data_IF_665300942851
#
_entry.id   IF_665300942851
#
_cell.length_a   1.000
_cell.length_b   1.000
_cell.length_c   1.000
_cell.angle_alpha   90.00
_cell.angle_beta   90.00
_cell.angle_gamma   90.00
#
_symmetry.space_group_name_H-M   'P 1'
#
loop_
_entity.id
_entity.type
_entity.pdbx_description
1 polymer ?
#
# COMPACT_ATOMS: atom_id res chain seq x y z
N UNK A 1 -2.25 3.93 26.84
CA UNK A 1 -1.37 4.33 25.30
C UNK A 1 0.20 5.03 25.48
N UNK A 2 0.62 5.87 26.15
CA UNK A 2 1.32 6.43 26.44
C UNK A 2 2.73 5.50 25.34
N UNK A 3 2.67 4.47 26.12
CA UNK A 3 4.04 3.81 26.30
C UNK A 3 4.50 2.96 24.75
N UNK A 4 2.99 2.59 24.17
CA UNK A 4 3.35 2.76 22.67
C UNK A 4 4.06 3.71 21.77
N UNK A 5 2.99 4.68 22.11
CA UNK A 5 3.75 6.15 21.54
C UNK A 5 4.97 6.38 21.24
N UNK A 6 5.44 5.99 23.16
CA UNK A 6 7.06 6.09 23.37
C UNK A 6 7.92 4.87 22.21
N UNK A 7 7.40 3.93 22.19
CA UNK A 7 7.97 3.09 21.19
C UNK A 7 8.19 3.56 19.92
N UNK A 8 7.11 3.95 19.43
CA UNK A 8 7.02 4.51 17.93
C UNK A 8 7.97 5.23 17.57
N UNK A 9 8.60 6.42 18.99
CA UNK A 9 9.51 7.15 19.33
C UNK A 9 10.89 6.43 19.11
N UNK A 10 11.23 5.98 20.17
CA UNK A 10 11.83 5.00 20.62
C UNK A 10 12.81 4.27 19.93
N UNK A 11 11.84 3.48 19.31
CA UNK A 11 12.45 2.56 18.35
C UNK A 11 12.55 2.89 16.80
N UNK A 12 13.51 1.53 16.16
CA UNK A 12 14.05 2.18 14.53
C UNK A 12 12.26 1.46 14.06
N UNK A 13 11.83 2.83 12.98
CA UNK A 13 10.67 2.10 12.12
C UNK A 13 10.74 0.86 11.46
N UNK A 14 12.11 0.30 10.80
CA UNK A 14 11.97 -0.73 9.86
C UNK A 14 11.13 -1.98 11.47
N UNK A 15 11.40 -2.00 12.54
CA UNK A 15 10.95 -2.69 13.06
C UNK A 15 9.61 -3.35 13.47
N UNK A 16 9.05 -2.25 13.13
CA UNK A 16 7.17 -1.97 12.35
C UNK A 16 7.10 -2.93 11.34
N UNK A 17 7.85 -3.23 10.32
CA UNK A 17 8.07 -3.47 8.91
C UNK A 17 7.79 -5.28 9.50
N UNK A 18 7.94 -6.13 10.44
CA UNK A 18 7.92 -7.11 10.28
C UNK A 18 6.43 -7.14 10.97
N UNK A 19 5.88 -6.53 11.76
CA UNK A 19 4.08 -6.47 12.36
C UNK A 19 3.08 -5.97 11.40
N UNK A 20 3.48 -5.58 10.31
CA UNK A 20 2.61 -4.40 9.36
C UNK A 20 1.44 -5.43 9.23
N UNK A 21 1.65 -6.48 8.49
CA UNK A 21 0.18 -7.28 8.62
C UNK A 21 -0.45 -7.65 9.89
N UNK A 22 0.00 -7.43 10.73
CA UNK A 22 -0.92 -7.67 11.98
C UNK A 22 -1.53 -6.38 12.36
N UNK A 23 -1.29 -5.54 12.20
CA UNK A 23 -1.45 -3.75 12.12
C UNK A 23 -2.81 -3.93 11.49
N UNK A 24 -2.41 -4.09 10.03
CA UNK A 24 -3.53 -3.79 8.86
C UNK A 24 -4.59 -4.69 9.19
N UNK A 25 -4.33 -5.70 9.73
CA UNK A 25 -5.66 -6.60 10.28
C UNK A 25 -6.58 -6.23 11.20
N UNK A 26 -6.18 -4.65 11.80
CA UNK A 26 -6.56 -3.53 12.96
C UNK A 26 -6.65 -2.49 13.05
N UNK A 27 -7.22 -1.78 11.72
CA UNK A 27 -7.24 -1.11 11.06
C UNK A 27 -8.83 -0.44 11.19
N UNK A 28 -9.55 -1.37 11.53
CA UNK A 28 -11.23 -1.63 11.54
C UNK A 28 -11.53 -1.95 13.04
N UNK A 29 -10.50 -2.00 13.97
CA UNK A 29 -10.89 -2.48 15.66
C UNK A 29 -11.94 -1.73 15.74
N UNK A 30 -12.82 -2.30 16.98
CA UNK A 30 -13.89 -1.49 17.61
C UNK A 30 -13.46 -0.20 18.41
N UNK A 31 -12.31 -0.84 19.05
CA UNK A 31 -12.01 0.48 20.10
C UNK A 31 -11.10 1.41 19.00
N UNK A 32 -11.83 2.89 19.37
CA UNK A 32 -11.25 3.59 18.68
C UNK A 32 -9.77 3.84 18.66
N UNK A 33 -9.29 3.76 20.28
CA UNK A 33 -8.05 4.59 20.52
C UNK A 33 -6.68 3.66 19.98
N UNK A 34 -7.24 2.12 19.37
CA UNK A 34 -6.18 0.99 19.00
C UNK A 34 -6.23 1.51 17.26
N UNK A 35 -7.61 1.77 17.10
CA UNK A 35 -7.76 2.03 15.40
C UNK A 35 -6.48 3.49 15.13
N UNK A 36 -6.87 4.64 16.49
CA UNK A 36 -5.86 6.05 15.78
C UNK A 36 -4.42 5.66 16.32
N UNK A 37 -4.31 4.57 17.35
CA UNK A 37 -2.91 4.39 17.01
C UNK A 37 -1.99 3.61 16.10
N UNK A 38 -3.09 2.71 15.50
CA UNK A 38 -2.32 1.60 14.25
C UNK A 38 -2.30 2.48 12.98
N UNK A 39 -3.52 3.09 12.68
CA UNK A 39 -3.08 4.13 11.38
C UNK A 39 -2.00 5.10 11.75
N UNK A 40 -1.38 5.65 12.85
CA UNK A 40 -0.13 6.31 13.09
C UNK A 40 0.89 5.69 13.05
N UNK A 41 0.97 4.44 13.49
CA UNK A 41 2.31 3.40 13.14
C UNK A 41 2.03 2.85 11.60
N UNK A 42 1.43 2.66 11.12
CA UNK A 42 1.56 2.28 9.39
C UNK A 42 1.38 3.82 8.81
N UNK A 43 1.23 4.95 9.12
CA UNK A 43 1.44 6.19 8.50
C UNK A 43 2.87 6.72 8.65
N UNK A 44 3.19 6.19 9.54
CA UNK A 44 5.34 6.53 10.19
C UNK A 44 5.65 5.48 9.59
N UNK A 45 5.26 4.12 9.40
CA UNK A 45 6.17 3.51 8.22
C UNK A 45 5.92 3.94 6.78
N UNK A 46 4.93 4.35 6.55
CA UNK A 46 4.32 4.32 5.05
C UNK A 46 5.68 5.77 4.55
N UNK A 47 5.98 6.51 5.23
CA UNK A 47 6.60 7.65 5.14
C UNK A 47 7.91 7.64 5.08
N UNK A 48 8.46 6.57 6.03
CA UNK A 48 9.89 5.94 6.12
C UNK A 48 10.47 5.00 4.89
N UNK A 49 9.55 4.01 4.57
CA UNK A 49 9.79 2.56 3.83
C UNK A 49 8.57 2.96 2.75
N UNK A 50 8.05 3.57 1.69
CA UNK A 50 6.80 3.84 1.13
C UNK A 50 6.58 2.00 0.52
N UNK A 51 8.15 2.22 -0.52
CA UNK A 51 7.95 0.70 -1.24
C UNK A 51 7.09 -0.20 -0.69
N UNK A 52 7.80 -0.61 0.48
CA UNK A 52 7.48 -1.40 1.38
C UNK A 52 6.05 -1.65 1.91
N UNK A 53 5.65 -0.58 2.91
CA UNK A 53 4.30 -0.61 3.36
C UNK A 53 3.31 -0.34 1.91
N UNK A 54 3.61 0.18 0.97
CA UNK A 54 2.32 0.44 -0.02
C UNK A 54 2.30 -1.77 -0.72
N UNK A 55 2.94 -2.17 -0.67
CA UNK A 55 2.89 -3.38 -1.08
C UNK A 55 2.07 -4.28 0.21
N UNK A 56 2.23 -4.01 1.57
CA UNK A 56 1.07 -4.32 2.25
C UNK A 56 0.00 -3.85 2.33
N UNK A 57 -0.22 -3.00 2.19
CA UNK A 57 -1.80 -1.83 2.02
C UNK A 57 -2.34 -2.30 0.51
N UNK A 58 -1.90 -2.72 -0.21
CA UNK A 58 -2.68 -3.44 -1.78
C UNK A 58 -3.80 -3.70 -1.27
N UNK A 59 -3.68 -4.68 -0.57
CA UNK A 59 -5.01 -5.87 -0.66
C UNK A 59 -6.30 -4.75 -0.09
N UNK A 60 -5.53 -4.64 0.95
CA UNK A 60 -7.14 -3.59 2.22
C UNK A 60 -7.68 -2.19 1.45
N UNK A 61 -6.05 -1.44 0.20
CA UNK A 61 -6.94 -0.22 -0.53
C UNK A 61 -7.42 -0.92 -1.41
N UNK A 62 -7.79 -2.19 -2.38
CA UNK A 62 -8.59 -2.47 -3.05
C UNK A 62 -9.81 -3.71 -2.31
N UNK A 63 -10.09 -3.82 -0.51
CA UNK A 63 -11.26 -4.32 -0.31
C UNK A 63 -12.29 -3.50 -1.25
N UNK A 64 -13.14 -4.93 -1.00
CA UNK A 64 -15.03 -5.20 -1.06
C UNK A 64 -15.85 -4.22 0.28
N UNK A 65 -14.70 -4.43 1.31
CA UNK A 65 -15.52 -3.83 2.59
C UNK A 65 -14.76 -2.06 2.57
N UNK A 66 -16.58 -1.67 2.31
CA UNK A 66 -16.28 -0.34 2.57
C UNK A 66 -15.31 0.57 3.26
N UNK A 67 -15.57 0.07 5.10
CA UNK A 67 -14.89 0.89 5.99
C UNK A 67 -13.29 0.44 6.06
N UNK A 68 -12.89 -0.90 5.85
CA UNK A 68 -11.34 -0.94 5.47
C UNK A 68 -10.79 -0.28 4.07
N UNK A 69 -11.31 -0.26 2.89
CA UNK A 69 -10.89 0.90 1.93
C UNK A 69 -10.63 1.90 2.84
N UNK A 70 -11.68 2.48 3.17
CA UNK A 70 -11.46 3.77 3.87
C UNK A 70 -10.57 4.06 4.47
N UNK A 71 -10.25 3.24 5.69
CA UNK A 71 -9.48 3.35 6.65
C UNK A 71 -7.86 3.50 5.84
N UNK A 72 -7.46 2.30 4.87
CA UNK A 72 -6.62 2.52 4.02
C UNK A 72 -5.96 3.74 3.04
N UNK A 73 -7.31 4.55 2.81
CA UNK A 73 -7.14 5.40 1.89
C UNK A 73 -6.84 6.57 2.89
N UNK A 74 -7.67 6.78 4.01
CA UNK A 74 -6.90 7.40 5.24
C UNK A 74 -5.25 7.68 5.23
N UNK A 75 -4.96 6.10 5.57
CA UNK A 75 -3.30 6.23 5.92
C UNK A 75 -2.33 6.54 4.45
N UNK A 76 -2.94 6.00 3.92
CA UNK A 76 -2.25 6.17 2.23
C UNK A 76 -2.06 7.86 1.87
N UNK A 77 -3.58 8.25 1.75
CA UNK A 77 -3.29 10.16 1.85
C UNK A 77 -2.62 10.74 2.96
N UNK A 78 -2.51 10.36 4.25
CA UNK A 78 -1.75 10.94 5.31
C UNK A 78 -0.38 10.80 5.19
N UNK A 79 0.14 9.46 4.62
CA UNK A 79 1.68 9.24 4.28
C UNK A 79 2.02 10.16 2.77
N UNK A 80 0.93 10.45 1.82
CA UNK A 80 1.20 10.77 0.37
C UNK A 80 1.11 12.47 0.69
N UNK A 81 0.28 13.16 1.51
CA UNK A 81 0.71 14.49 2.35
C UNK A 81 2.40 14.43 2.83
N UNK A 82 2.58 14.02 3.42
CA UNK A 82 4.27 14.26 3.73
C UNK A 82 4.82 14.19 2.76
N UNK A 83 4.98 13.57 1.53
CA UNK A 83 6.03 13.39 0.29
C UNK A 83 5.59 14.85 -0.24
N UNK A 84 4.24 14.98 -0.45
CA UNK A 84 3.80 16.49 -1.39
C UNK A 84 4.77 17.61 -0.62
N UNK A 85 5.27 17.64 0.40
CA UNK A 85 6.54 18.57 0.33
C UNK A 85 8.00 18.66 0.22
N UNK A 86 7.60 17.05 -0.34
CA UNK A 86 9.23 16.93 -1.31
C UNK A 86 9.13 15.97 -2.64
N UNK A 87 10.20 17.16 -3.51
CA UNK A 87 9.66 16.81 -5.03
C UNK A 87 9.50 15.65 -5.51
N UNK A 88 9.71 14.47 -5.16
CA UNK A 88 10.20 13.04 -5.09
C UNK A 88 9.08 11.94 -5.07
N UNK A 89 8.59 12.15 -4.01
CA UNK A 89 7.62 10.93 -3.49
C UNK A 89 6.18 10.83 -4.08
N UNK A 90 5.68 11.91 -4.75
CA UNK A 90 4.44 11.61 -5.49
C UNK A 90 4.26 10.95 -6.45
N UNK A 91 4.81 10.54 -6.83
CA UNK A 91 4.33 10.07 -8.21
C UNK A 91 4.87 8.21 -7.71
N UNK A 92 4.88 7.77 -6.82
CA UNK A 92 5.28 6.41 -6.48
C UNK A 92 4.19 5.75 -5.67
N UNK A 93 3.33 6.74 -5.34
CA UNK A 93 1.72 6.06 -4.91
C UNK A 93 0.89 6.15 -6.38
N UNK A 94 0.83 7.04 -6.72
CA UNK A 94 -0.06 6.95 -8.37
C UNK A 94 -0.03 5.87 -9.11
N UNK A 95 1.80 5.34 -9.34
CA UNK A 95 2.18 4.10 -10.04
C UNK A 95 1.62 3.14 -9.65
N UNK A 96 2.22 2.94 -8.21
CA UNK A 96 1.77 1.69 -7.09
C UNK A 96 -0.25 1.78 -7.83
N UNK A 97 -0.85 2.34 -7.07
CA UNK A 97 -1.98 2.46 -7.15
C UNK A 97 -2.25 1.71 -8.60
N UNK A 98 -1.96 2.37 -10.28
CA UNK A 98 -2.02 1.84 -11.07
C UNK A 98 -1.74 0.40 -11.45
N UNK A 99 -0.37 0.18 -10.87
CA UNK A 99 -0.10 -1.46 -10.84
C UNK A 99 -0.89 -2.22 -10.31
N UNK A 100 -1.36 -1.97 -8.97
CA UNK A 100 -2.22 -2.74 -8.24
C UNK A 100 -3.50 -3.05 -9.32
N UNK A 101 -3.63 -2.15 -9.74
CA UNK A 101 -5.41 -2.57 -11.17
C UNK A 101 -4.50 -3.03 -11.56
N UNK A 102 -3.54 -2.81 -12.61
CA UNK A 102 -3.41 -3.90 -13.48
C UNK A 102 -2.79 -5.37 -13.44
N UNK A 103 -2.46 -5.31 -12.46
CA UNK A 103 -2.16 -6.73 -11.64
C UNK A 103 -3.86 -7.24 -11.28
N UNK A 104 -4.57 -6.61 -10.52
CA UNK A 104 -5.86 -7.27 -10.42
C UNK A 104 -6.90 -7.71 -12.00
N UNK A 105 -6.43 -6.77 -13.14
CA UNK A 105 -6.91 -7.16 -14.06
C UNK A 105 -6.75 -8.20 -14.82
N UNK A 106 -5.29 -8.49 -14.83
CA UNK A 106 -4.17 -9.86 -15.11
C UNK A 106 -5.66 -11.03 -14.42
N UNK A 107 -5.80 -11.13 -13.08
CA UNK A 107 -5.91 -12.30 -12.22
C UNK A 107 -7.11 -12.21 -12.88
N UNK A 108 -7.81 -11.15 -13.40
CA UNK A 108 -9.77 -11.43 -14.05
C UNK A 108 -9.48 -11.60 -15.30
N UNK A 109 -8.74 -11.33 -16.14
CA UNK A 109 -8.59 -11.58 -17.50
C UNK A 109 -9.13 -13.58 -17.99
N UNK A 110 -10.59 -13.09 -18.94
CA UNK A 110 -10.71 -14.20 -18.92
C UNK A 110 -10.04 -15.75 -19.71
N UNK A 111 -8.61 -15.35 -19.94
CA UNK A 111 -7.89 -15.73 -21.39
C UNK A 111 -9.07 -15.71 -22.71
N UNK A 112 -8.06 -16.66 -23.55
CA UNK A 112 -8.87 -16.40 -24.92
C UNK A 112 -8.73 -18.22 -25.27
N UNK A 113 -9.82 -18.44 -25.90
CA UNK A 113 -10.90 -19.32 -26.37
C UNK A 113 -10.08 -20.76 -27.20
N UNK A 114 -9.02 -19.64 -27.94
CA UNK A 114 -7.98 -20.17 -29.08
C UNK A 114 -6.46 -20.61 -28.30
N UNK A 115 -6.26 -19.80 -27.76
CA UNK A 115 -4.98 -19.44 -26.92
C UNK A 115 -4.43 -20.32 -25.93
N UNK A 116 -3.31 -21.08 -25.60
CA UNK A 116 -3.01 -21.52 -24.11
C UNK A 116 -2.02 -20.41 -23.34
N UNK A 117 -2.02 -19.59 -23.98
CA UNK A 117 -0.69 -18.73 -23.61
C UNK A 117 -1.08 -17.75 -23.58
N UNK A 118 -1.01 -16.71 -22.49
CA UNK A 118 -1.05 -14.65 -22.25
C UNK A 118 -0.33 -13.71 -22.51
N UNK A 119 0.24 -13.18 -23.89
CA UNK A 119 1.06 -12.38 -23.52
C UNK A 119 0.95 -10.82 -23.36
N UNK A 120 1.95 -10.64 -22.14
CA UNK A 120 1.79 -9.35 -21.76
C UNK A 120 2.05 -7.95 -22.72
N UNK A 121 3.19 -8.39 -23.89
CA UNK A 121 3.41 -7.14 -24.46
C UNK A 121 2.18 -7.00 -25.62
N UNK A 122 1.41 -7.90 -25.73
CA UNK A 122 0.07 -7.81 -26.38
C UNK A 122 -1.22 -7.69 -25.97
N UNK A 123 -1.66 -7.99 -24.74
CA UNK A 123 -2.52 -8.23 -23.94
C UNK A 123 -2.32 -7.31 -22.70
N UNK A 124 -1.64 -6.92 -22.35
CA UNK A 124 -1.16 -6.05 -21.26
C UNK A 124 -0.25 -4.99 -21.51
N UNK A 125 0.17 -4.42 -22.78
CA UNK A 125 0.73 -3.42 -23.04
C UNK A 125 1.07 -2.40 -22.00
N UNK A 126 -0.36 -1.99 -21.32
CA UNK A 126 0.41 -1.05 -19.97
C UNK A 126 0.74 -1.90 -19.09
N UNK A 127 0.74 -2.75 -18.62
CA UNK A 127 1.97 -3.44 -17.42
C UNK A 127 2.83 -3.54 -17.81
N UNK A 128 3.34 -3.51 -18.88
CA UNK A 128 4.93 -3.81 -19.65
C UNK A 128 5.42 -2.22 -19.65
N UNK A 129 4.55 -1.26 -19.83
CA UNK A 129 4.88 -0.18 -19.67
C UNK A 129 5.40 0.53 -18.78
N UNK A 130 4.83 0.00 -17.20
CA UNK A 130 5.09 0.12 -15.75
C UNK A 130 5.92 0.08 -15.20
N UNK A 131 6.99 -1.13 -16.17
CA UNK A 131 8.17 -1.75 -16.01
C UNK A 131 9.28 -1.50 -16.66
N UNK A 132 10.56 -1.18 -16.17
CA UNK A 132 10.90 -1.06 -14.00
C UNK A 132 10.00 0.17 -14.20
N UNK A 133 9.30 0.08 -13.03
CA UNK A 133 9.26 0.41 -11.59
C UNK A 133 10.93 1.18 -11.21
N UNK A 134 10.80 2.60 -10.89
CA UNK A 134 11.76 3.06 -10.42
C UNK A 134 12.30 2.79 -9.08
N UNK A 135 12.52 1.41 -9.38
CA UNK A 135 13.05 0.53 -7.71
C UNK A 135 14.58 0.63 -7.83
N UNK A 136 15.60 1.58 -8.87
CA UNK A 136 16.70 1.77 -9.26
C UNK A 136 17.07 2.52 -7.56
N UNK A 137 17.97 1.79 -6.32
CA UNK A 137 18.60 2.90 -5.63
C UNK A 137 19.45 4.17 -6.41
#
# INVERSE_FOLDING_TARGET
MSIIRGCLKDFPIYQWLTVLPQLVSRICHQNEEIVRLVKHILTSVLCQYPQQGLWIMAAVSKSTVPSRQEAAAEIIQAARKWFSQGNSGNNLFGQFASLIDHLIKLCFHPGQPKSRTINISTEFSALKRMMPLGINE
#
